data_IF_391233055467
#
_entry.id   IF_391233055467
#
_cell.length_a   1.000
_cell.length_b   1.000
_cell.length_c   1.000
_cell.angle_alpha   90.00
_cell.angle_beta   90.00
_cell.angle_gamma   90.00
#
_symmetry.space_group_name_H-M   'P 1'
#
loop_
_entity.id
_entity.type
_entity.pdbx_description
1 polymer ?
#
# COMPACT_ATOMS: atom_id res chain seq x y z
N UNK A 1 -24.56 0.96 -17.74
CA UNK A 1 -24.71 0.58 -16.79
C UNK A 1 -23.21 1.12 -15.44
N UNK A 2 -23.55 1.99 -14.57
CA UNK A 2 -22.78 2.30 -13.90
C UNK A 2 -23.03 3.41 -12.89
N UNK A 3 -23.82 3.58 -11.94
CA UNK A 3 -24.37 4.13 -10.88
C UNK A 3 -23.63 3.47 -9.76
N UNK A 4 -22.31 4.14 -10.16
CA UNK A 4 -21.51 4.25 -8.42
C UNK A 4 -20.86 5.59 -8.61
N UNK A 5 -20.36 6.22 -7.55
CA UNK A 5 -19.74 7.59 -7.76
C UNK A 5 -18.46 7.65 -7.56
N UNK A 6 -17.49 8.70 -7.71
CA UNK A 6 -15.82 8.22 -8.29
C UNK A 6 -15.41 7.39 -6.82
N UNK A 7 -14.70 6.87 -7.37
CA UNK A 7 -14.07 5.84 -6.18
C UNK A 7 -12.91 6.55 -5.61
N UNK A 8 -12.81 5.71 -4.29
CA UNK A 8 -11.63 6.23 -3.23
C UNK A 8 -10.32 6.53 -3.52
N UNK A 9 -9.65 7.56 -3.66
CA UNK A 9 -8.83 8.16 -4.26
C UNK A 9 -7.28 7.43 -3.40
N UNK A 10 -6.42 6.71 -3.53
CA UNK A 10 -5.34 6.86 -2.87
C UNK A 10 -3.99 6.17 -3.75
N UNK A 11 -2.50 6.49 -3.54
CA UNK A 11 -1.67 6.10 -4.22
C UNK A 11 -0.70 5.35 -3.42
N UNK A 12 0.00 4.54 -3.85
CA UNK A 12 1.07 3.66 -3.26
C UNK A 12 2.44 4.13 -4.19
N UNK A 13 3.58 4.75 -3.40
CA UNK A 13 4.59 5.27 -4.31
C UNK A 13 5.85 4.94 -3.68
N UNK A 14 6.72 4.60 -4.58
CA UNK A 14 8.24 4.30 -4.25
C UNK A 14 8.98 4.64 -4.94
N UNK A 15 9.83 5.39 -4.85
CA UNK A 15 11.50 6.28 -5.20
C UNK A 15 10.04 7.33 -6.16
N UNK A 16 8.75 8.11 -5.71
CA UNK A 16 8.08 9.24 -6.01
C UNK A 16 7.16 8.35 -7.43
N UNK A 17 7.36 7.20 -7.59
CA UNK A 17 6.62 6.40 -8.73
C UNK A 17 5.71 5.90 -7.97
N UNK A 18 4.41 5.39 -8.94
CA UNK A 18 3.25 3.97 -8.52
C UNK A 18 3.58 3.26 -9.27
N UNK A 19 2.62 2.10 -9.36
CA UNK A 19 2.16 0.97 -9.66
C UNK A 19 3.71 0.17 -10.66
N UNK A 20 4.43 0.69 -10.94
CA UNK A 20 5.39 0.37 -11.72
C UNK A 20 6.58 1.40 -11.28
N UNK A 21 7.70 0.07 -10.68
CA UNK A 21 9.25 0.93 -10.16
C UNK A 21 10.33 0.33 -10.58
N UNK A 22 11.55 1.02 -10.31
CA UNK A 22 12.62 0.34 -9.74
C UNK A 22 13.49 0.81 -8.30
N UNK A 23 13.91 0.15 -8.26
CA UNK A 23 14.88 0.16 -6.69
C UNK A 23 16.42 -0.41 -7.04
N UNK A 24 17.37 -0.29 -5.69
CA UNK A 24 18.07 -0.81 -5.45
C UNK A 24 17.59 -1.95 -4.49
N UNK A 25 18.71 -3.13 -4.60
CA UNK A 25 18.49 -4.07 -2.98
C UNK A 25 18.61 -2.88 -1.72
N UNK A 26 18.17 -3.83 -0.22
CA UNK A 26 17.51 -2.68 0.53
C UNK A 26 16.15 -2.70 1.11
N UNK A 27 16.52 -1.55 2.19
CA UNK A 27 14.85 -1.53 2.70
C UNK A 27 14.57 -0.50 1.79
N UNK A 28 13.66 -0.58 1.24
CA UNK A 28 12.97 0.50 0.29
C UNK A 28 11.69 1.37 0.90
N UNK A 29 11.73 2.39 1.37
CA UNK A 29 10.67 3.25 1.15
C UNK A 29 9.44 3.12 0.54
N UNK A 30 8.44 2.53 1.03
CA UNK A 30 6.72 3.08 0.89
C UNK A 30 6.18 4.37 0.90
N UNK A 31 5.93 5.10 0.44
CA UNK A 31 5.20 6.12 0.78
C UNK A 31 3.37 5.48 0.34
N UNK A 32 2.58 5.55 1.50
CA UNK A 32 1.29 5.73 0.77
C UNK A 32 0.16 6.57 1.28
N UNK A 33 -0.46 7.60 0.41
CA UNK A 33 -1.25 8.17 0.54
C UNK A 33 -2.60 8.33 0.43
N UNK A 34 -3.44 8.57 0.79
CA UNK A 34 -4.81 8.85 0.91
C UNK A 34 -5.99 10.17 1.09
N UNK A 35 -6.89 10.01 0.68
CA UNK A 35 -8.18 11.23 0.86
C UNK A 35 -9.35 10.49 1.18
N UNK A 36 -10.05 10.40 2.00
CA UNK A 36 -11.58 10.16 1.67
C UNK A 36 -12.18 10.96 1.11
N UNK A 37 -13.52 10.26 0.37
CA UNK A 37 -14.21 11.33 -0.38
C UNK A 37 -15.46 12.17 0.73
N UNK A 38 -15.24 13.11 0.75
CA UNK A 38 -16.86 13.87 1.41
C UNK A 38 -16.40 13.87 2.59
N UNK A 39 -15.28 14.46 3.12
CA UNK A 39 -14.10 14.73 4.71
C UNK A 39 -14.55 12.86 5.30
N UNK A 40 -14.57 11.95 4.44
CA UNK A 40 -14.76 10.54 5.35
C UNK A 40 -13.45 10.24 5.25
N UNK A 41 -12.68 9.58 6.20
CA UNK A 41 -11.42 9.34 6.96
C UNK A 41 -11.18 8.39 6.04
N UNK A 42 -9.77 7.54 6.30
CA UNK A 42 -8.97 6.54 5.23
C UNK A 42 -7.94 6.01 6.30
N UNK A 43 -7.82 4.89 6.41
CA UNK A 43 -6.59 4.02 6.75
C UNK A 43 -6.23 2.62 6.37
N UNK A 44 -5.07 2.29 6.70
CA UNK A 44 -4.59 1.35 6.67
C UNK A 44 -5.44 0.10 6.71
N UNK A 45 -5.54 -0.90 5.28
CA UNK A 45 -6.69 -2.08 5.41
C UNK A 45 -6.15 -3.44 5.58
N UNK A 46 -6.72 -4.29 5.43
CA UNK A 46 -6.05 -5.39 5.19
C UNK A 46 -6.35 -6.21 4.26
N UNK A 47 -5.55 -6.79 3.66
CA UNK A 47 -5.92 -7.14 2.22
C UNK A 47 -6.43 -8.28 2.38
N UNK A 48 -6.91 -9.72 3.56
CA UNK A 48 -7.62 -10.42 3.44
C UNK A 48 -7.32 -10.95 5.33
N UNK A 49 -7.93 -11.24 5.97
CA UNK A 49 -8.59 -11.46 6.99
C UNK A 49 -7.40 -10.49 7.78
N UNK A 50 -6.44 -11.79 9.14
CA UNK A 50 -5.76 -10.60 9.11
C UNK A 50 -4.22 -9.95 8.52
N UNK A 51 -4.10 -10.43 7.32
CA UNK A 51 -3.61 -10.30 6.40
C UNK A 51 -3.31 -8.59 5.92
N UNK A 52 -2.02 -8.32 6.25
CA UNK A 52 -2.18 -6.71 6.38
C UNK A 52 -1.95 -6.43 4.16
N UNK A 53 -0.66 -7.46 4.02
CA UNK A 53 -0.44 -7.15 2.58
C UNK A 53 -0.41 -8.46 1.90
N UNK A 54 -0.84 -7.99 0.67
CA UNK A 54 0.03 -9.31 0.03
C UNK A 54 1.21 -9.14 -0.79
N UNK A 55 2.15 -10.30 -0.74
CA UNK A 55 3.37 -9.82 -1.38
C UNK A 55 3.80 -11.22 -2.20
N UNK A 56 4.51 -10.96 -3.58
CA UNK A 56 4.94 -11.99 -3.99
C UNK A 56 6.32 -11.56 -4.63
N UNK A 57 7.20 -12.54 -4.61
CA UNK A 57 8.78 -11.80 -4.69
C UNK A 57 9.58 -12.73 -4.80
N UNK A 58 10.65 -12.87 -5.84
CA UNK A 58 12.00 -13.59 -5.88
C UNK A 58 12.73 -14.16 -5.44
N UNK A 59 12.68 -13.07 -3.93
CA UNK A 59 14.03 -12.64 -2.94
C UNK A 59 13.42 -12.92 -1.64
N UNK A 60 12.21 -13.01 -1.32
CA UNK A 60 11.70 -13.12 -0.12
C UNK A 60 11.45 -12.13 0.12
N UNK A 61 11.36 -10.95 -0.30
CA UNK A 61 10.87 -9.80 0.63
C UNK A 61 9.70 -9.69 0.93
N UNK A 62 9.74 -8.61 1.81
CA UNK A 62 8.53 -8.53 3.36
C UNK A 62 8.28 -7.02 3.87
N UNK A 63 7.19 -7.16 3.80
CA UNK A 63 6.74 -5.49 4.60
C UNK A 63 6.84 -5.20 5.86
N UNK A 64 7.77 -4.86 6.56
CA UNK A 64 7.60 -4.46 8.11
C UNK A 64 6.26 -4.52 8.65
N UNK A 65 5.73 -5.19 9.63
CA UNK A 65 4.52 -5.50 10.30
C UNK A 65 4.58 -4.74 11.65
N UNK A 66 5.34 -4.00 12.45
CA UNK A 66 6.06 -4.54 13.81
C UNK A 66 5.61 -3.22 14.43
N UNK A 67 4.77 -1.86 13.80
CA UNK A 67 4.62 -0.88 14.36
C UNK A 67 3.58 -0.31 12.96
N UNK A 68 2.72 -0.62 12.72
CA UNK A 68 1.42 -0.39 11.82
C UNK A 68 0.45 0.67 12.25
N UNK A 69 0.50 1.73 11.61
CA UNK A 69 -0.66 2.64 12.20
C UNK A 69 -2.33 1.30 12.15
N UNK A 70 -3.03 1.77 13.06
CA UNK A 70 -4.45 1.58 13.23
C UNK A 70 -5.44 2.34 13.29
N UNK A 71 -5.08 4.15 13.36
CA UNK A 71 -6.15 5.25 13.58
C UNK A 71 -6.25 5.29 11.99
N UNK A 72 -7.31 6.11 12.18
CA UNK A 72 -8.16 6.59 11.03
C UNK A 72 -7.47 8.55 10.60
N UNK A 73 -7.47 8.91 9.35
CA UNK A 73 -6.66 10.12 8.95
C UNK A 73 -7.50 10.32 7.80
N UNK A 74 -7.46 12.11 7.93
CA UNK A 74 -8.09 12.95 7.21
C UNK A 74 -7.82 12.77 6.23
N UNK A 75 -6.19 13.00 5.98
CA UNK A 75 -4.76 13.29 4.80
C UNK A 75 -4.12 11.85 5.24
N UNK A 76 -3.94 10.73 4.79
CA UNK A 76 -3.37 9.88 5.31
C UNK A 76 -1.13 9.60 4.06
N UNK A 77 -0.34 9.81 4.91
CA UNK A 77 0.23 9.80 4.16
C UNK A 77 1.66 9.19 5.39
N UNK A 78 1.77 7.61 5.17
CA UNK A 78 2.29 6.80 5.82
C UNK A 78 3.00 5.79 4.99
N UNK A 79 4.77 5.82 5.49
CA UNK A 79 5.52 5.49 5.10
C UNK A 79 5.86 4.32 5.49
N UNK A 80 5.84 2.80 4.85
CA UNK A 80 5.76 1.53 4.99
C UNK A 80 7.45 1.08 4.54
N UNK A 81 8.10 0.04 5.06
CA UNK A 81 9.14 -0.08 5.01
C UNK A 81 8.98 -1.75 4.21
N UNK A 82 9.72 -2.13 3.07
CA UNK A 82 9.81 -3.07 2.10
C UNK A 82 11.18 -3.74 2.12
N UNK A 83 11.76 -4.87 3.21
CA UNK A 83 13.07 -5.47 3.27
C UNK A 83 13.04 -6.05 1.67
N UNK A 84 14.12 -5.76 1.30
CA UNK A 84 14.63 -6.79 -0.10
C UNK A 84 16.16 -6.56 -0.24
N UNK A 85 16.80 -7.16 1.06
CA UNK A 85 18.51 -6.60 1.39
C UNK A 85 18.80 -7.90 0.56
N UNK A 86 18.30 -8.77 0.66
CA UNK A 86 18.64 -10.28 -0.19
C UNK A 86 18.33 -10.09 -1.63
N UNK A 87 18.14 -9.43 -2.13
CA UNK A 87 17.77 -9.00 -3.46
C UNK A 87 18.97 -9.36 -4.59
N UNK A 88 18.58 -9.41 -5.76
CA UNK A 88 19.69 -9.34 -6.94
C UNK A 88 19.03 -8.89 -8.24
N UNK A 89 20.05 -8.50 -8.71
CA UNK A 89 19.76 -7.87 -10.18
C UNK A 89 18.36 -8.64 -10.86
N UNK A 90 16.95 -7.96 -10.96
CA UNK A 90 16.11 -8.77 -12.06
C UNK A 90 15.19 -9.25 -11.18
N UNK A 91 15.63 -9.43 -9.75
CA UNK A 91 14.47 -9.75 -9.10
C UNK A 91 12.92 -8.77 -9.06
N UNK A 92 12.38 -9.35 -9.02
CA UNK A 92 10.63 -9.04 -8.84
C UNK A 92 10.28 -8.68 -8.04
N UNK A 93 9.54 -8.05 -7.11
CA UNK A 93 8.50 -8.22 -6.26
C UNK A 93 7.20 -7.21 -6.55
N UNK A 94 6.13 -7.94 -6.23
CA UNK A 94 4.87 -7.55 -6.57
C UNK A 94 4.08 -7.35 -5.01
N UNK A 95 3.71 -6.14 -4.54
CA UNK A 95 3.06 -6.12 -3.28
C UNK A 95 1.76 -5.36 -3.23
N UNK A 96 0.47 -5.21 -2.98
CA UNK A 96 -0.57 -4.60 -2.76
C UNK A 96 -0.95 -4.18 -1.35
N UNK A 97 -0.89 -2.85 -1.21
CA UNK A 97 -1.54 -2.15 0.36
C UNK A 97 -3.48 -1.62 -0.28
N UNK A 98 -3.73 -1.68 1.29
CA UNK A 98 -4.66 -1.67 0.93
C UNK A 98 -5.52 -0.52 1.76
N UNK A 99 -6.32 -0.19 1.42
CA UNK A 99 -6.86 1.70 1.88
C UNK A 99 -8.56 0.84 2.30
N UNK A 100 -8.64 1.50 3.59
CA UNK A 100 -10.27 1.29 3.37
C UNK A 100 -10.84 2.94 3.90
N UNK A 101 -11.60 3.41 3.71
CA UNK A 101 -12.48 4.69 3.71
C UNK A 101 -13.31 4.09 4.64
N UNK A 102 -13.40 5.05 6.17
CA UNK A 102 -14.12 5.08 7.22
C UNK A 102 -15.28 6.05 7.20
N UNK A 103 -16.67 5.71 7.69
CA UNK A 103 -17.07 6.93 8.32
C UNK A 103 -17.58 6.30 9.87
N UNK A 104 -17.44 7.40 11.18
CA UNK A 104 -17.58 6.92 12.52
C UNK A 104 -18.13 5.28 12.57
N UNK A 105 -16.38 4.81 12.31
CA UNK A 105 -15.65 3.26 12.20
C UNK A 105 -16.66 2.22 11.51
N UNK A 106 -17.48 3.15 10.51
CA UNK A 106 -18.18 2.05 9.32
C UNK A 106 -17.17 1.91 8.31
N UNK A 107 -16.94 0.67 7.64
CA UNK A 107 -16.16 0.94 6.38
C UNK A 107 -17.05 0.81 5.30
N UNK A 108 -16.94 1.86 4.62
CA UNK A 108 -17.80 1.98 3.49
C UNK A 108 -17.56 1.52 2.37
N UNK A 109 -15.79 1.46 1.69
CA UNK A 109 -15.00 1.45 0.82
C UNK A 109 -14.02 0.76 1.17
N UNK A 110 -13.21 -0.26 0.05
CA UNK A 110 -11.76 -0.71 0.69
C UNK A 110 -11.62 -1.26 -0.80
N UNK A 111 -10.34 -0.57 -0.70
CA UNK A 111 -9.30 -0.86 -2.52
C UNK A 111 -7.74 -0.79 -2.34
N UNK A 112 -7.62 -2.18 -2.73
CA UNK A 112 -6.10 -2.72 -2.85
C UNK A 112 -5.19 -1.96 -4.28
N UNK A 113 -4.15 -1.51 -3.85
CA UNK A 113 -3.30 -1.11 -5.15
C UNK A 113 -2.00 -1.69 -4.90
N UNK A 114 -2.08 -2.46 -6.47
CA UNK A 114 -0.41 -3.09 -6.85
C UNK A 114 0.38 -2.77 -7.12
N UNK A 115 1.50 -2.75 -6.40
CA UNK A 115 3.09 -2.38 -6.95
C UNK A 115 3.90 -2.82 -7.03
N UNK A 116 4.54 -3.25 -8.45
CA UNK A 116 5.83 -3.85 -8.68
C UNK A 116 6.86 -3.36 -8.97
N UNK A 117 8.02 -3.81 -8.20
CA UNK A 117 9.40 -3.16 -7.84
C UNK A 117 10.19 -4.49 -8.98
N UNK A 118 10.88 -3.52 -9.70
CA UNK A 118 11.90 -4.28 -10.58
C UNK A 118 13.70 -3.80 -9.62
N UNK A 119 13.91 -4.52 -9.64
CA UNK A 119 15.63 -4.79 -8.58
C UNK A 119 16.46 -4.23 -9.96
N UNK A 120 17.27 -3.23 -9.52
CA UNK A 120 18.43 -2.96 -10.47
C UNK A 120 19.55 -2.74 -9.97
#
# INVERSE_FOLDING_TARGET
ESTAGKPLEFGVFVNGKSSYTMAKPGVIDVNVKSSGRQGRKTKLGFHFKDDRFRIESTCGAFLDETDLPSNVFDLMDIHLKLHAENAKQRDVISFTVTVSEMDNDVEFERRGLTTIVHIV
#
